data_IF_460760502608
#
_entry.id   IF_460760502608
#
_cell.length_a   1.000
_cell.length_b   1.000
_cell.length_c   1.000
_cell.angle_alpha   90.00
_cell.angle_beta   90.00
_cell.angle_gamma   90.00
#
_symmetry.space_group_name_H-M   'P 1'
#
loop_
_entity.id
_entity.type
_entity.pdbx_description
1 polymer ?
#
# COMPACT_ATOMS: atom_id res chain seq x y z
N UNK A 1 22.35 29.61 -10.03
CA UNK A 1 21.15 29.01 -10.46
C UNK A 1 21.32 27.60 -11.11
N UNK A 2 20.81 26.23 -10.29
CA UNK A 2 20.89 25.21 -10.70
C UNK A 2 19.86 24.56 -10.23
N UNK A 3 18.79 24.56 -11.62
CA UNK A 3 17.48 23.57 -11.09
C UNK A 3 18.01 22.34 -12.09
N UNK A 4 18.24 21.65 -11.40
CA UNK A 4 18.43 19.92 -11.91
C UNK A 4 17.49 19.64 -10.59
N UNK A 5 16.38 19.41 -10.63
CA UNK A 5 15.30 18.61 -9.87
C UNK A 5 14.60 17.80 -11.16
N UNK A 6 15.80 16.86 -12.24
CA UNK A 6 15.80 15.52 -12.32
C UNK A 6 15.82 14.38 -11.44
N UNK A 7 14.49 14.24 -10.41
CA UNK A 7 14.30 13.38 -9.44
C UNK A 7 12.84 12.60 -10.41
N UNK A 8 13.14 12.62 -11.54
CA UNK A 8 12.18 11.92 -12.29
C UNK A 8 13.44 11.27 -13.08
N UNK A 9 13.34 9.69 -12.70
CA UNK A 9 13.83 9.01 -13.46
C UNK A 9 13.72 8.72 -14.22
N UNK A 10 14.68 7.88 -15.31
CA UNK A 10 14.07 8.43 -16.96
C UNK A 10 13.26 7.41 -17.28
N UNK A 11 12.55 7.24 -17.88
CA UNK A 11 11.24 6.31 -18.67
C UNK A 11 11.65 4.40 -18.78
N UNK A 12 13.07 4.81 -19.32
CA UNK A 12 13.94 3.30 -19.55
C UNK A 12 14.20 2.91 -17.84
N UNK A 13 14.41 3.27 -16.95
CA UNK A 13 14.62 2.93 -15.52
C UNK A 13 13.23 2.75 -14.83
N UNK A 14 12.29 3.28 -14.88
CA UNK A 14 11.36 3.18 -14.21
C UNK A 14 10.63 1.77 -14.61
N UNK A 15 10.55 1.28 -16.04
CA UNK A 15 10.12 0.13 -16.81
C UNK A 15 11.49 -0.97 -16.08
N UNK A 16 12.38 -0.86 -15.98
CA UNK A 16 13.47 -1.72 -15.39
C UNK A 16 12.98 -2.03 -13.79
N UNK A 17 12.69 -1.08 -13.02
CA UNK A 17 12.68 -0.87 -12.14
C UNK A 17 11.11 -1.61 -11.51
N UNK A 18 10.12 -1.47 -12.69
CA UNK A 18 9.06 -2.16 -12.49
C UNK A 18 8.91 -4.24 -12.93
N UNK A 19 9.74 -4.17 -14.25
CA UNK A 19 10.49 -5.48 -14.03
C UNK A 19 11.02 -6.32 -12.81
N UNK A 20 12.34 -5.42 -12.32
CA UNK A 20 12.94 -6.32 -11.06
C UNK A 20 12.38 -6.21 -9.90
N UNK A 21 11.31 -5.65 -9.64
CA UNK A 21 10.39 -5.61 -8.19
C UNK A 21 8.82 -6.52 -9.10
N UNK A 22 9.01 -6.71 -10.46
CA UNK A 22 7.78 -7.87 -10.63
C UNK A 22 8.68 -9.46 -10.30
N UNK A 23 9.80 -9.54 -10.67
CA UNK A 23 10.68 -10.34 -10.69
C UNK A 23 11.09 -11.08 -9.05
N UNK A 24 11.10 -9.75 -8.18
CA UNK A 24 11.13 -10.36 -6.68
C UNK A 24 10.34 -10.54 -6.07
N UNK A 25 8.90 -10.08 -6.59
CA UNK A 25 7.48 -10.19 -6.33
C UNK A 25 6.94 -11.78 -6.63
N UNK A 26 7.67 -11.95 -7.31
CA UNK A 26 7.51 -13.28 -8.04
C UNK A 26 8.34 -14.65 -7.14
N UNK A 27 9.37 -14.04 -6.70
CA UNK A 27 10.42 -15.10 -6.09
C UNK A 27 9.86 -14.89 -3.90
N UNK A 28 8.71 -14.02 -4.03
CA UNK A 28 8.12 -14.47 -2.82
C UNK A 28 8.64 -13.13 -1.92
N UNK A 29 9.27 -11.85 -2.54
CA UNK A 29 10.28 -11.28 -1.59
C UNK A 29 8.67 -10.26 -1.69
N UNK A 30 8.49 -9.84 -0.55
CA UNK A 30 7.09 -9.34 0.21
C UNK A 30 7.47 -7.81 0.21
N UNK A 31 8.82 -7.27 0.08
CA UNK A 31 9.06 -5.59 -0.27
C UNK A 31 9.19 -5.85 -1.48
N UNK A 32 9.20 -6.45 -2.44
CA UNK A 32 9.55 -6.30 -3.62
C UNK A 32 7.77 -6.28 -4.02
N UNK A 33 7.38 -6.98 -4.09
CA UNK A 33 5.66 -6.85 -3.88
C UNK A 33 5.00 -5.06 -3.75
N UNK A 34 5.38 -5.12 -2.48
CA UNK A 34 4.98 -3.67 -1.81
C UNK A 34 5.57 -2.64 -3.01
N UNK A 35 6.67 -2.64 -3.06
CA UNK A 35 7.28 -1.30 -4.40
C UNK A 35 6.80 -1.40 -5.73
N UNK A 36 6.40 -2.85 -5.90
CA UNK A 36 5.63 -2.95 -7.38
C UNK A 36 4.02 -2.23 -7.25
N UNK A 37 3.35 -2.53 -6.09
CA UNK A 37 2.15 -1.98 -5.73
C UNK A 37 2.44 -0.64 -5.73
N UNK A 38 3.28 0.28 -5.57
CA UNK A 38 3.64 1.58 -5.40
C UNK A 38 3.87 2.31 -6.77
N UNK A 39 4.26 1.51 -7.66
CA UNK A 39 4.84 1.91 -8.85
C UNK A 39 3.16 1.84 -9.57
N UNK A 40 2.45 0.53 -9.35
CA UNK A 40 1.44 0.62 -10.14
C UNK A 40 0.27 1.16 -9.18
N UNK A 41 0.02 1.77 -8.30
CA UNK A 41 -0.84 2.84 -7.68
C UNK A 41 -0.41 4.11 -8.60
N UNK A 42 0.99 4.51 -8.41
CA UNK A 42 1.19 5.76 -9.53
C UNK A 42 1.22 6.00 -10.35
N UNK A 43 0.95 4.71 -11.55
CA UNK A 43 1.25 4.99 -12.31
C UNK A 43 2.78 5.00 -13.33
N UNK A 44 3.78 4.63 -12.40
CA UNK A 44 5.40 4.83 -12.68
C UNK A 44 5.44 3.14 -13.79
N UNK A 45 5.46 3.71 -14.94
CA UNK A 45 6.22 2.93 -15.65
C UNK A 45 5.23 1.97 -16.59
N UNK A 46 4.28 1.90 -16.18
CA UNK A 46 2.76 1.40 -16.38
C UNK A 46 1.34 1.99 -15.83
N UNK A 47 0.57 1.76 -16.34
CA UNK A 47 -0.72 2.69 -16.30
C UNK A 47 -1.04 2.75 -15.05
N UNK A 48 -1.23 3.57 -14.41
CA UNK A 48 -2.13 3.50 -13.00
C UNK A 48 -3.02 2.50 -12.58
N UNK A 49 -3.43 1.85 -11.90
CA UNK A 49 -4.21 0.73 -11.73
C UNK A 49 -4.23 0.56 -9.77
N UNK A 50 -4.65 0.96 -9.19
CA UNK A 50 -5.04 1.25 -7.86
C UNK A 50 -5.78 -0.28 -7.58
N UNK A 51 -6.55 -0.99 -8.14
CA UNK A 51 -6.99 -2.57 -8.01
C UNK A 51 -6.00 -3.12 -8.32
N UNK A 52 -5.18 -3.50 -9.31
CA UNK A 52 -3.92 -4.21 -9.21
C UNK A 52 -2.92 -3.74 -7.78
N UNK A 53 -2.70 -2.79 -7.63
CA UNK A 53 -1.94 -2.27 -6.50
C UNK A 53 -2.29 -3.06 -5.55
N UNK A 54 -3.67 -2.70 -4.93
CA UNK A 54 -4.63 -3.45 -3.91
C UNK A 54 -4.47 -4.93 -3.75
N UNK A 55 -4.42 -5.25 -5.08
CA UNK A 55 -4.18 -7.39 -4.73
C UNK A 55 -2.29 -7.34 -4.35
N UNK A 56 -1.83 -6.32 -5.29
CA UNK A 56 -0.40 -6.69 -4.40
C UNK A 56 0.35 -6.26 -3.64
N UNK A 57 -0.41 -5.37 -2.40
CA UNK A 57 -0.17 -4.95 -1.45
C UNK A 57 -0.74 -5.90 -0.45
N UNK A 58 -1.76 -6.55 -0.38
CA UNK A 58 -2.70 -7.61 0.14
C UNK A 58 -1.74 -8.60 -0.13
N UNK A 59 -1.08 -9.51 -1.29
CA UNK A 59 -0.35 -10.12 -0.72
C UNK A 59 1.06 -10.44 -0.17
N UNK A 60 1.16 -8.74 -0.33
CA UNK A 60 2.50 -8.37 0.37
C UNK A 60 2.34 -8.46 2.38
N UNK A 61 1.23 -7.98 2.60
CA UNK A 61 0.64 -8.42 3.87
C UNK A 61 0.34 -9.23 4.57
N UNK A 62 0.04 -10.28 3.72
CA UNK A 62 -0.48 -11.74 4.10
C UNK A 62 1.13 -12.49 4.52
N UNK A 63 2.04 -12.00 3.92
CA UNK A 63 3.50 -12.33 4.04
C UNK A 63 4.29 -11.26 4.94
N UNK A 64 3.71 -10.78 6.40
CA UNK A 64 4.05 -10.08 7.36
C UNK A 64 4.95 -8.58 6.71
N UNK A 65 4.74 -8.31 5.44
CA UNK A 65 5.06 -7.06 5.24
C UNK A 65 4.25 -5.69 5.51
N UNK A 66 4.82 -5.03 6.54
CA UNK A 66 3.82 -3.92 7.49
C UNK A 66 3.34 -2.95 6.72
N UNK A 67 4.08 -2.35 5.71
CA UNK A 67 4.57 -1.00 4.93
C UNK A 67 3.22 -1.75 4.11
N UNK A 68 2.71 -2.44 3.58
CA UNK A 68 2.10 -3.44 2.78
C UNK A 68 0.71 -3.35 2.91
N UNK A 69 0.92 -3.26 4.44
CA UNK A 69 -0.67 -3.85 5.41
C UNK A 69 -1.15 -2.15 5.40
N UNK A 70 -0.23 -1.24 5.51
CA UNK A 70 -0.37 0.08 6.08
C UNK A 70 -1.21 0.81 4.38
N UNK A 71 -0.56 -0.18 3.44
CA UNK A 71 -1.00 0.94 1.76
C UNK A 71 -2.32 0.26 1.78
N UNK A 72 -2.33 -1.21 2.04
CA UNK A 72 -4.18 -1.50 1.85
C UNK A 72 -5.03 -0.97 2.24
N UNK A 73 -4.35 -0.85 3.70
CA UNK A 73 -5.70 0.18 4.82
C UNK A 73 -5.93 1.64 4.50
N UNK A 74 -5.16 2.35 3.71
CA UNK A 74 -5.21 3.47 2.79
C UNK A 74 -6.06 3.60 1.89
N UNK A 75 -5.82 2.43 1.16
CA UNK A 75 -6.14 2.39 -0.10
C UNK A 75 -7.67 2.01 -0.17
N UNK A 76 -8.42 1.33 1.33
CA UNK A 76 -9.50 1.25 1.38
C UNK A 76 -10.40 1.87 2.39
N UNK A 77 -9.62 2.28 3.25
CA UNK A 77 -10.19 2.92 4.34
C UNK A 77 -11.37 4.12 3.98
N UNK A 78 -11.27 4.43 2.54
CA UNK A 78 -12.46 5.39 2.27
C UNK A 78 -13.61 4.60 1.81
N UNK A 79 -13.48 3.41 1.30
CA UNK A 79 -14.23 2.53 0.59
C UNK A 79 -15.08 1.39 2.02
N UNK A 80 -14.24 0.91 2.44
CA UNK A 80 -14.09 -0.15 3.16
C UNK A 80 -13.27 -0.70 4.58
N UNK A 81 -13.97 0.54 5.02
CA UNK A 81 -13.32 0.52 6.74
C UNK A 81 -12.99 -0.56 7.39
N UNK A 82 -13.49 -1.76 7.36
CA UNK A 82 -13.60 -3.41 8.26
C UNK A 82 -11.92 -3.79 7.37
N UNK A 83 -12.09 -3.92 5.93
CA UNK A 83 -10.79 -4.33 5.51
C UNK A 83 -9.54 -3.17 5.96
N UNK A 84 -10.27 -1.93 5.99
CA UNK A 84 -8.59 -1.22 6.51
C UNK A 84 -8.75 -1.93 7.37
N UNK A 85 -9.37 -1.56 8.97
CA UNK A 85 -9.12 -1.73 9.87
C UNK A 85 -8.04 -3.08 10.75
N UNK A 86 -8.54 -4.34 9.96
CA UNK A 86 -7.93 -5.78 9.40
C UNK A 86 -6.58 -5.50 9.04
N UNK A 87 -6.44 -4.62 8.08
CA UNK A 87 -5.19 -4.31 7.59
C UNK A 87 -4.03 -3.99 8.23
N UNK A 88 -4.33 -2.59 9.40
CA UNK A 88 -3.80 -2.23 10.39
C UNK A 88 -3.75 -2.52 11.66
N UNK A 89 -4.56 -3.56 11.82
CA UNK A 89 -4.43 -4.47 12.92
C UNK A 89 -3.30 -5.75 12.91
N UNK A 90 -2.93 -6.27 11.75
CA UNK A 90 -1.69 -6.82 11.12
C UNK A 90 -0.44 -5.90 11.25
N UNK A 91 -0.34 -4.47 10.81
CA UNK A 91 0.64 -3.85 11.07
C UNK A 91 0.74 -3.08 12.36
N UNK A 92 -0.08 -2.81 13.43
CA UNK A 92 0.11 -2.59 14.58
C UNK A 92 1.16 -3.47 15.21
N UNK A 93 -0.03 -4.70 15.42
CA UNK A 93 0.96 -6.12 15.60
C UNK A 93 2.11 -6.14 15.73
N UNK A 94 2.77 -5.94 14.45
CA UNK A 94 4.41 -5.84 14.02
C UNK A 94 5.12 -4.29 14.48
N UNK A 95 4.41 -3.35 15.70
CA UNK A 95 4.80 -2.85 16.42
C UNK A 95 5.26 -1.28 14.97
N UNK A 96 4.17 -1.58 14.34
CA UNK A 96 4.42 -0.24 13.25
C UNK A 96 3.28 1.15 14.31
N UNK A 97 4.22 2.30 14.49
CA UNK A 97 3.65 3.30 14.87
C UNK A 97 2.66 3.89 14.08
N UNK A 98 3.05 3.92 12.81
CA UNK A 98 1.96 5.17 11.94
C UNK A 98 0.55 4.08 11.94
N UNK A 99 0.67 2.86 12.10
CA UNK A 99 -0.76 1.87 11.64
C UNK A 99 -1.23 1.34 12.71
N UNK A 100 -0.56 1.48 14.22
CA UNK A 100 -1.77 1.87 15.52
C UNK A 100 -2.52 2.83 15.36
N UNK A 101 -1.72 4.14 15.12
CA UNK A 101 -1.81 5.46 15.05
C UNK A 101 -3.67 5.44 14.44
N UNK A 102 -3.58 5.03 13.03
CA UNK A 102 -4.69 5.04 12.12
C UNK A 102 -5.31 3.75 12.12
N UNK A 103 -5.41 2.94 12.82
CA UNK A 103 -6.04 1.92 13.64
C UNK A 103 -7.41 2.60 14.26
N UNK A 104 -6.50 3.64 15.32
CA UNK A 104 -7.26 4.39 16.06
C UNK A 104 -8.07 5.12 15.69
N UNK A 105 -8.02 5.68 14.41
CA UNK A 105 -8.80 6.40 13.82
C UNK A 105 -9.48 5.77 13.12
N UNK A 106 -9.36 5.04 12.18
CA UNK A 106 -10.57 3.78 11.46
C UNK A 106 -11.37 3.08 12.36
N UNK A 107 -11.38 2.71 13.53
CA UNK A 107 -12.05 2.25 14.76
C UNK A 107 -13.08 2.97 15.19
N UNK A 108 -12.85 4.57 15.17
CA UNK A 108 -13.81 5.35 15.74
C UNK A 108 -14.42 6.02 14.64
N UNK A 109 -14.10 6.10 13.12
CA UNK A 109 -15.09 6.01 12.10
C UNK A 109 -15.99 5.33 11.66
N UNK A 110 -15.64 3.95 12.03
CA UNK A 110 -16.82 2.78 12.27
C UNK A 110 -17.87 2.55 13.73
N UNK A 111 -16.96 2.96 14.68
CA UNK A 111 -18.06 3.36 15.40
C UNK A 111 -19.22 4.57 15.13
N UNK A 112 -18.83 6.12 14.41
CA UNK A 112 -19.96 6.54 13.87
C UNK A 112 -20.69 6.19 12.47
N UNK A 113 -20.33 5.00 12.11
CA UNK A 113 -21.23 4.30 10.95
C UNK A 113 -22.22 3.63 11.67
N UNK A 114 -22.12 2.90 12.71
CA UNK A 114 -22.65 2.03 13.53
C UNK A 114 -23.68 2.24 14.25
N UNK A 115 -23.60 3.82 14.34
CA UNK A 115 -24.65 4.46 15.28
C UNK A 115 -25.98 5.08 14.07
N UNK A 116 -25.80 5.10 12.71
CA UNK A 116 -26.89 5.41 11.82
C UNK A 116 -27.37 4.01 11.75
N UNK A 117 -27.29 2.58 11.99
CA UNK A 117 -28.25 2.03 11.80
C UNK A 117 -28.85 1.04 12.72
N UNK A 118 -30.13 1.48 12.61
CA UNK A 118 -31.06 0.72 13.86
C UNK A 118 -31.38 1.22 14.84
#
# INVERSE_FOLDING_TARGET
MECALRRSGNPLEVAEAHRYFTEGCEDGDARSCSVLGVMVEQGRGVPADPSRALRLYRYACVRGNTDACVNVGRLVEGADVAGAVAAYEVACAAHHSDACERLAIAKRSQVGADVYGE
#
